data_IF_608824241349
#
_entry.id   IF_608824241349
#
_cell.length_a   1.000
_cell.length_b   1.000
_cell.length_c   1.000
_cell.angle_alpha   90.00
_cell.angle_beta   90.00
_cell.angle_gamma   90.00
#
_symmetry.space_group_name_H-M   'P 1'
#
loop_
_entity.id
_entity.type
_entity.pdbx_description
1 polymer ?
#
# COMPACT_ATOMS: atom_id res chain seq x y z
N UNK A 1 20.10 -20.61 -3.23
CA UNK A 1 18.76 -22.01 -3.43
C UNK A 1 18.19 -22.11 -2.38
N UNK A 2 18.17 -22.30 -1.32
CA UNK A 2 17.84 -23.04 -0.20
C UNK A 2 16.78 -22.15 0.90
N UNK A 3 17.77 -20.88 0.59
CA UNK A 3 16.68 -19.53 0.91
C UNK A 3 15.40 -19.38 0.65
N UNK A 4 15.49 -19.72 -1.33
CA UNK A 4 14.74 -19.76 -1.65
C UNK A 4 13.19 -21.07 -1.84
N UNK A 5 13.73 -22.34 -1.31
CA UNK A 5 13.09 -23.38 -1.16
C UNK A 5 12.31 -23.62 0.51
N UNK A 6 13.46 -22.88 1.42
CA UNK A 6 12.71 -22.57 2.40
C UNK A 6 11.90 -21.34 2.43
N UNK A 7 11.29 -20.42 1.69
CA UNK A 7 10.86 -19.27 1.67
C UNK A 7 9.21 -20.12 0.51
N UNK A 8 9.40 -21.06 -0.07
CA UNK A 8 8.44 -21.59 -1.09
C UNK A 8 7.80 -22.94 -0.26
N UNK A 9 8.37 -23.64 0.78
CA UNK A 9 7.98 -24.75 1.82
C UNK A 9 7.01 -24.09 2.81
N UNK A 10 7.23 -22.62 3.06
CA UNK A 10 6.35 -21.44 3.85
C UNK A 10 5.27 -21.16 3.32
N UNK A 11 5.10 -21.28 1.76
CA UNK A 11 4.52 -20.34 1.25
C UNK A 11 3.16 -21.73 0.69
N UNK A 12 3.37 -22.62 1.58
CA UNK A 12 2.09 -23.65 0.99
C UNK A 12 1.01 -23.47 0.82
N UNK A 13 0.55 -22.19 1.82
CA UNK A 13 -1.08 -21.52 2.29
C UNK A 13 -1.29 -20.95 0.88
N UNK A 14 -1.59 -20.65 -0.01
CA UNK A 14 -2.59 -19.54 -0.95
C UNK A 14 -1.71 -18.56 -1.23
N UNK A 15 -0.48 -18.01 -1.94
CA UNK A 15 0.44 -17.23 -2.14
C UNK A 15 -0.17 -15.94 -2.86
N UNK A 16 -1.95 -16.43 -3.20
CA UNK A 16 -2.43 -15.52 -3.40
C UNK A 16 -3.12 -14.07 -2.47
N UNK A 17 -3.33 -14.49 -1.05
CA UNK A 17 -3.72 -14.16 0.50
C UNK A 17 -2.48 -13.12 0.40
N UNK A 18 -1.01 -13.14 0.47
CA UNK A 18 -0.05 -12.43 1.02
C UNK A 18 -0.27 -11.70 -0.24
N UNK A 19 0.45 -11.92 -1.43
CA UNK A 19 0.58 -10.81 -2.67
C UNK A 19 -0.16 -10.19 -3.37
N UNK A 20 -1.68 -10.97 -3.00
CA UNK A 20 -2.95 -10.31 -3.48
C UNK A 20 -3.44 -9.20 -2.25
N UNK A 21 -2.79 -9.11 -1.01
CA UNK A 21 -3.04 -8.08 -0.07
C UNK A 21 -4.59 -8.53 0.74
N UNK A 22 -4.98 -9.45 0.61
CA UNK A 22 -5.99 -9.73 1.70
C UNK A 22 -5.79 -10.29 2.89
N UNK A 23 -4.55 -10.93 3.06
CA UNK A 23 -4.32 -10.97 4.75
C UNK A 23 -3.87 -9.62 5.24
N UNK A 24 -3.16 -8.38 4.78
CA UNK A 24 -3.52 -6.86 5.28
C UNK A 24 -4.62 -6.76 5.37
N UNK A 25 -5.20 -6.52 4.46
CA UNK A 25 -7.29 -6.24 4.43
C UNK A 25 -7.70 -6.66 5.72
N UNK A 26 -7.53 -8.25 6.26
CA UNK A 26 -7.77 -8.45 7.33
C UNK A 26 -7.81 -8.07 8.36
N UNK A 27 -6.63 -8.28 8.55
CA UNK A 27 -5.83 -6.97 9.49
C UNK A 27 -6.04 -5.70 9.74
N UNK A 28 -6.46 -4.90 8.71
CA UNK A 28 -7.24 -3.50 9.07
C UNK A 28 -8.21 -4.13 8.91
N UNK A 29 -9.22 -4.78 8.77
CA UNK A 29 -10.43 -4.87 9.52
C UNK A 29 -10.77 -4.46 10.89
N UNK A 30 -9.99 -5.61 11.31
CA UNK A 30 -9.72 -5.46 12.50
C UNK A 30 -9.37 -4.15 13.38
N UNK A 31 -7.98 -3.56 13.06
CA UNK A 31 -7.87 -2.99 13.50
C UNK A 31 -8.92 -1.46 13.31
N UNK A 32 -9.58 -0.81 12.11
CA UNK A 32 -10.41 0.14 11.93
C UNK A 32 -11.41 -0.10 12.98
N UNK A 33 -11.83 -1.69 13.45
CA UNK A 33 -13.10 -1.71 14.69
C UNK A 33 -12.30 -1.50 15.54
N UNK A 34 -10.81 -1.73 16.44
CA UNK A 34 -10.41 -1.48 17.45
C UNK A 34 -10.41 0.40 17.82
N UNK A 35 -9.67 0.73 16.55
CA UNK A 35 -9.75 2.36 16.66
C UNK A 35 -10.54 3.64 16.77
N UNK A 36 -11.67 2.69 15.65
CA UNK A 36 -12.68 3.91 15.18
C UNK A 36 -14.32 3.06 16.21
N UNK A 37 -14.19 2.23 16.41
CA UNK A 37 -14.94 1.39 16.89
C UNK A 37 -16.31 1.17 15.60
N UNK A 38 -16.27 1.07 14.22
CA UNK A 38 -17.39 0.87 13.19
C UNK A 38 -17.26 -0.11 12.68
N UNK A 39 -18.18 -0.82 12.42
CA UNK A 39 -19.00 -1.86 11.62
C UNK A 39 -18.06 -1.91 10.48
N UNK A 40 -16.77 -2.26 10.14
CA UNK A 40 -16.36 -2.69 9.18
C UNK A 40 -16.10 -3.83 8.32
N UNK A 41 -16.55 -4.39 7.13
CA UNK A 41 -16.21 -5.21 6.83
C UNK A 41 -14.88 -5.46 5.46
N UNK A 42 -14.82 -7.19 5.20
CA UNK A 42 -13.52 -6.90 4.11
C UNK A 42 -14.11 -6.20 2.45
N UNK A 43 -15.17 -5.77 2.30
CA UNK A 43 -16.17 -5.80 1.22
C UNK A 43 -15.65 -4.04 0.85
N UNK A 44 -15.88 -3.62 2.33
CA UNK A 44 -15.04 -2.01 2.54
C UNK A 44 -13.51 -1.67 2.54
N UNK A 45 -12.65 -2.48 2.15
CA UNK A 45 -11.71 -2.27 1.97
C UNK A 45 -11.19 -2.22 0.53
N UNK A 46 -10.21 -1.41 -0.09
CA UNK A 46 -10.11 -1.57 -1.77
C UNK A 46 -8.63 -2.11 -1.72
N UNK A 47 -8.82 -3.34 -2.18
CA UNK A 47 -7.24 -3.76 -2.22
C UNK A 47 -7.19 -3.66 -3.81
N UNK A 48 -5.54 -3.24 -3.27
CA UNK A 48 -4.81 -3.78 -4.59
C UNK A 48 -3.36 -4.10 -4.03
N UNK A 49 -2.84 -5.51 -4.48
CA UNK A 49 -2.31 -6.17 -4.48
C UNK A 49 -0.80 -5.95 -4.96
N UNK A 50 0.03 -6.68 -5.05
CA UNK A 50 2.01 -6.47 -5.31
C UNK A 50 1.98 -7.13 -6.64
N UNK A 51 1.58 -8.02 -7.29
CA UNK A 51 1.76 -8.86 -8.92
C UNK A 51 2.15 -7.88 -9.77
N UNK A 52 1.93 -6.23 -9.85
CA UNK A 52 2.43 -5.46 -11.10
C UNK A 52 3.64 -5.23 -10.97
N UNK A 53 4.31 -5.13 -9.28
CA UNK A 53 5.22 -4.80 -9.07
C UNK A 53 6.57 -5.52 -9.34
N UNK A 54 7.56 -5.01 -10.24
CA UNK A 54 8.59 -5.74 -10.79
C UNK A 54 9.89 -5.18 -9.98
N UNK A 55 11.01 -5.98 -9.82
CA UNK A 55 12.67 -5.51 -9.84
C UNK A 55 12.38 -4.31 -10.18
N UNK A 56 12.65 -3.94 -11.04
CA UNK A 56 13.13 -2.75 -12.04
C UNK A 56 12.42 -1.85 -10.77
N UNK A 57 11.25 -1.56 -10.31
CA UNK A 57 10.21 -1.14 -9.65
C UNK A 57 10.64 -0.32 -8.31
N UNK A 58 11.29 -1.92 -7.61
CA UNK A 58 11.47 -1.70 -6.69
C UNK A 58 13.11 -1.12 -6.47
N UNK A 59 14.62 -1.55 -7.40
CA UNK A 59 15.78 -0.75 -7.62
C UNK A 59 15.40 1.09 -7.66
N UNK A 60 14.33 1.44 -9.09
CA UNK A 60 14.00 3.01 -8.88
C UNK A 60 13.16 3.76 -7.88
N UNK A 61 12.67 2.79 -7.33
CA UNK A 61 12.24 3.38 -5.98
C UNK A 61 13.32 3.50 -5.06
N UNK A 62 14.40 2.83 -4.54
CA UNK A 62 15.53 2.70 -4.25
C UNK A 62 16.44 3.91 -4.36
N UNK A 63 16.92 4.68 -5.53
CA UNK A 63 17.73 5.39 -6.51
C UNK A 63 16.53 6.71 -6.17
N UNK A 64 14.82 6.58 -5.63
CA UNK A 64 14.93 7.96 -5.70
C UNK A 64 14.64 8.43 -4.38
N UNK A 65 15.22 7.18 -3.15
CA UNK A 65 14.95 7.72 -1.89
C UNK A 65 13.67 6.61 -0.83
N UNK A 66 13.59 6.06 -2.45
CA UNK A 66 11.84 5.10 -1.28
C UNK A 66 12.01 3.77 -1.21
N UNK A 67 11.08 3.56 -0.82
CA UNK A 67 10.71 1.98 -0.59
C UNK A 67 9.26 1.49 -0.75
N UNK A 68 9.55 0.60 -1.27
CA UNK A 68 7.81 0.13 -1.66
C UNK A 68 7.50 -0.83 -0.76
N UNK A 69 6.57 -0.78 0.18
CA UNK A 69 5.79 -1.04 1.13
C UNK A 69 4.36 -1.39 0.60
N UNK A 70 3.99 -2.73 0.91
CA UNK A 70 2.19 -3.15 0.85
C UNK A 70 1.60 -2.37 2.36
N UNK A 71 0.61 -1.04 2.24
CA UNK A 71 0.37 -0.45 3.48
C UNK A 71 -0.99 -0.98 3.42
N UNK A 72 -1.62 -1.10 4.72
CA UNK A 72 -2.68 -1.46 5.08
C UNK A 72 -3.16 0.13 6.03
N UNK A 73 -4.22 0.99 5.12
CA UNK A 73 -4.40 2.26 5.92
C UNK A 73 -5.91 2.52 5.99
N UNK A 74 -6.27 3.23 7.35
CA UNK A 74 -7.77 3.40 7.25
C UNK A 74 -7.43 4.80 7.97
N UNK A 75 -8.37 5.92 7.21
CA UNK A 75 -8.58 7.33 7.44
C UNK A 75 -9.68 7.68 7.88
N UNK A 76 -10.17 8.34 9.38
CA UNK A 76 -11.17 8.65 9.57
C UNK A 76 -11.70 10.13 8.92
N UNK A 77 -13.02 10.41 8.39
CA UNK A 77 -13.21 11.52 8.11
C UNK A 77 -14.79 11.94 8.49
N UNK A 78 -15.36 12.95 8.83
CA UNK A 78 -16.96 12.99 9.13
C UNK A 78 -17.93 12.47 8.42
N UNK A 79 -17.31 12.00 6.89
CA UNK A 79 -18.22 11.24 5.80
C UNK A 79 -18.32 10.06 5.69
N UNK A 80 -17.12 9.58 6.99
CA UNK A 80 -17.05 7.96 6.86
C UNK A 80 -15.19 7.39 6.94
N UNK A 81 -15.39 6.04 6.36
CA UNK A 81 -14.21 5.92 6.76
C UNK A 81 -13.45 4.86 5.43
N UNK A 82 -11.90 5.69 4.62
CA UNK A 82 -11.60 5.36 3.79
C UNK A 82 -10.25 4.03 4.26
N UNK A 83 -10.90 2.32 4.17
CA UNK A 83 -9.72 1.83 4.09
C UNK A 83 -9.07 1.37 2.45
N UNK A 84 -7.75 1.24 2.41
CA UNK A 84 -7.06 0.82 1.58
C UNK A 84 -5.86 -0.13 2.00
N UNK A 85 -6.00 -1.10 1.45
CA UNK A 85 -4.54 -1.99 0.80
C UNK A 85 -4.02 -1.29 0.10
N UNK A 86 -2.81 -0.99 -0.59
CA UNK A 86 -2.07 -0.95 -1.96
C UNK A 86 -0.48 -0.75 -1.33
N UNK A 87 0.72 -0.89 -2.65
CA UNK A 87 1.63 -0.71 -2.40
C UNK A 87 1.63 0.72 -2.78
N UNK A 88 2.28 1.53 -1.60
CA UNK A 88 2.93 2.71 -1.89
C UNK A 88 4.38 3.13 -1.81
N UNK A 89 5.07 4.16 -1.66
CA UNK A 89 6.35 4.30 -1.92
C UNK A 89 6.82 5.10 -0.31
N UNK A 90 7.46 4.60 0.47
CA UNK A 90 7.56 5.30 1.53
C UNK A 90 9.47 5.77 1.53
N UNK A 91 9.59 7.16 2.71
CA UNK A 91 10.69 7.68 2.08
C UNK A 91 11.68 6.94 3.10
N UNK A 92 12.91 6.47 2.73
CA UNK A 92 13.71 5.49 3.73
C UNK A 92 14.11 6.08 4.85
N UNK A 93 13.81 7.49 5.17
CA UNK A 93 13.69 8.08 6.62
C UNK A 93 12.99 7.71 7.66
N UNK A 94 11.98 7.43 7.00
CA UNK A 94 10.44 6.62 7.79
C UNK A 94 10.87 5.14 8.86
N UNK A 95 10.46 5.26 9.93
CA UNK A 95 10.54 3.98 10.67
C UNK A 95 9.13 3.28 9.79
N UNK A 96 8.28 3.17 9.11
CA UNK A 96 8.04 2.21 8.06
C UNK A 96 9.09 1.49 7.48
N UNK A 97 9.57 1.97 6.78
CA UNK A 97 10.47 1.36 5.45
C UNK A 97 11.78 0.63 6.38
N UNK A 98 11.93 0.91 7.52
CA UNK A 98 13.10 0.63 7.84
C UNK A 98 12.61 -1.24 8.61
N UNK A 99 11.54 -1.45 8.17
CA UNK A 99 11.30 -2.60 9.38
C UNK A 99 11.03 -3.86 8.06
N UNK A 100 11.64 -5.02 8.06
CA UNK A 100 12.20 -6.31 7.46
C UNK A 100 11.96 -7.50 8.05
N UNK A 101 11.70 -8.56 6.99
CA UNK A 101 11.89 -9.25 7.95
C UNK A 101 10.43 -10.35 8.17
N UNK A 102 9.84 -10.54 8.98
CA UNK A 102 8.74 -11.20 9.40
C UNK A 102 8.20 -10.11 10.86
N UNK A 103 9.05 -8.89 10.78
CA UNK A 103 8.49 -7.44 11.60
C UNK A 103 7.17 -6.59 10.76
N UNK A 104 6.27 -6.45 11.59
CA UNK A 104 5.18 -5.44 11.53
C UNK A 104 5.35 -4.06 12.38
N UNK A 105 4.61 -3.23 11.70
CA UNK A 105 4.74 -1.78 12.59
C UNK A 105 3.49 -1.51 12.19
N UNK A 106 2.69 -0.78 13.22
CA UNK A 106 1.67 0.12 12.89
C UNK A 106 2.35 1.14 13.23
N UNK A 107 1.09 2.28 12.43
CA UNK A 107 1.45 3.75 12.57
C UNK A 107 0.27 4.27 12.86
N UNK A 108 -0.36 4.95 14.52
CA UNK A 108 -1.51 5.40 14.71
C UNK A 108 -0.73 7.40 14.87
N UNK A 109 -1.57 8.03 13.77
CA UNK A 109 -1.70 9.75 13.72
C UNK A 109 -2.46 9.69 14.74
N UNK A 110 -2.44 10.89 15.66
CA UNK A 110 -3.23 11.19 16.34
C UNK A 110 -2.99 12.86 17.15
N UNK A 111 -4.16 13.71 16.80
CA UNK A 111 -4.04 14.81 16.84
C UNK A 111 -2.95 15.62 18.22
N UNK A 112 -3.33 14.60 18.92
CA UNK A 112 -2.38 15.18 20.47
C UNK A 112 -0.88 14.77 21.14
N UNK A 113 -1.08 13.51 20.44
CA UNK A 113 0.35 13.20 20.70
C UNK A 113 1.21 12.89 19.28
N UNK A 114 0.67 13.30 18.02
CA UNK A 114 1.72 12.87 17.03
C UNK A 114 1.58 11.45 16.80
N UNK A 115 2.77 10.92 16.10
CA UNK A 115 2.71 9.43 15.80
C UNK A 115 3.66 8.43 16.45
N UNK A 116 2.22 7.67 16.75
CA UNK A 116 2.53 6.38 17.16
C UNK A 116 3.14 5.33 16.62
N UNK A 117 4.56 4.76 16.73
CA UNK A 117 4.61 3.18 16.19
C UNK A 117 4.92 2.29 17.27
N UNK A 118 3.81 1.17 16.82
CA UNK A 118 4.15 -0.07 17.43
C UNK A 118 4.43 -1.18 16.55
N UNK A 119 5.83 -1.34 16.91
CA UNK A 119 6.88 -2.39 15.99
C UNK A 119 7.29 -3.74 16.59
N UNK A 120 7.02 -4.48 16.21
CA UNK A 120 7.32 -6.37 16.83
C UNK A 120 7.21 -7.43 15.28
N UNK A 121 7.40 -8.73 16.08
CA UNK A 121 7.67 -9.74 15.26
C UNK A 121 5.98 -10.44 14.97
N UNK A 122 5.46 -10.23 13.61
CA UNK A 122 4.13 -10.41 13.47
C UNK A 122 3.97 -12.15 12.71
N UNK A 123 5.51 -12.98 13.22
CA UNK A 123 4.94 -14.22 12.93
C UNK A 123 6.31 -14.84 13.79
N UNK A 124 6.36 -16.23 13.70
CA UNK A 124 6.88 -17.12 14.47
C UNK A 124 6.69 -17.72 15.77
N UNK A 125 6.87 -19.22 16.52
CA UNK A 125 6.49 -20.02 17.18
C UNK A 125 6.48 -18.75 18.69
N UNK A 126 7.51 -18.39 18.99
CA UNK A 126 7.22 -17.41 20.60
C UNK A 126 6.57 -16.24 20.05
N UNK A 127 6.36 -15.48 19.31
CA UNK A 127 5.39 -14.41 19.18
C UNK A 127 3.99 -15.15 19.07
N UNK A 128 3.92 -16.20 18.63
CA UNK A 128 2.28 -16.92 18.29
C UNK A 128 1.80 -17.57 19.94
N UNK A 129 3.09 -18.46 20.64
CA UNK A 129 2.62 -18.89 21.83
C UNK A 129 2.31 -17.68 22.54
N UNK A 130 3.35 -16.36 22.97
CA UNK A 130 3.00 -15.56 23.71
C UNK A 130 1.72 -14.82 23.70
N UNK A 131 1.04 -14.70 22.31
CA UNK A 131 -0.68 -14.06 22.00
C UNK A 131 -1.49 -15.51 22.84
N UNK A 132 -1.08 -16.50 22.28
CA UNK A 132 -2.27 -17.47 22.65
C UNK A 132 -2.11 -17.10 24.70
N UNK A 133 -0.97 -17.17 24.99
CA UNK A 133 -0.74 -17.35 25.95
C UNK A 133 -1.52 -16.15 27.37
N UNK A 134 -1.13 -14.92 26.26
CA UNK A 134 -1.67 -13.83 26.85
C UNK A 134 -3.25 -14.03 27.03
N UNK A 135 -3.84 -14.54 25.99
CA UNK A 135 -5.35 -15.02 25.63
C UNK A 135 -6.05 -15.13 26.71
N UNK A 136 -5.15 -16.77 26.83
CA UNK A 136 -5.52 -17.67 27.99
C UNK A 136 -5.48 -17.20 29.60
N UNK A 137 -4.28 -16.13 29.68
CA UNK A 137 -4.14 -15.73 30.88
C UNK A 137 -5.47 -14.49 31.22
N UNK A 138 -6.24 -13.86 29.72
CA UNK A 138 -7.33 -12.56 30.21
C UNK A 138 -8.46 -14.01 30.53
N UNK A 139 -8.62 -14.46 29.87
CA UNK A 139 -9.77 -15.44 30.20
C UNK A 139 -10.12 -15.94 31.68
N UNK A 140 -8.91 -16.23 31.97
CA UNK A 140 -8.62 -17.50 33.54
C UNK A 140 -9.18 -16.22 34.77
N UNK A 141 -8.31 -14.69 34.10
CA UNK A 141 -8.70 -13.67 35.25
C UNK A 141 -9.71 -12.71 34.70
N UNK A 142 -11.18 -14.06 34.44
CA UNK A 142 -12.84 -13.23 34.25
C UNK A 142 -12.55 -11.83 33.37
N UNK A 143 -11.46 -11.01 32.83
CA UNK A 143 -11.15 -9.84 31.69
C UNK A 143 -11.62 -9.98 31.20
N UNK A 144 -13.67 -10.18 30.90
CA UNK A 144 -13.56 -10.14 29.33
C UNK A 144 -14.03 -8.79 29.31
N UNK A 145 -13.21 -8.04 28.70
CA UNK A 145 -13.28 -6.84 27.83
C UNK A 145 -14.25 -7.52 26.54
N UNK A 146 -14.97 -6.75 25.87
CA UNK A 146 -15.44 -6.63 24.88
C UNK A 146 -14.24 -6.31 23.58
N UNK A 147 -14.30 -7.72 22.59
CA UNK A 147 -12.89 -7.27 21.75
C UNK A 147 -12.74 -6.03 21.34
N UNK A 148 -13.48 -5.38 20.45
CA UNK A 148 -13.06 -4.23 19.92
C UNK A 148 -13.09 -2.90 20.91
N UNK A 149 -12.89 -2.81 22.58
CA UNK A 149 -13.58 -1.88 23.46
C UNK A 149 -14.70 -1.56 23.75
N UNK A 150 -15.67 -1.73 22.54
CA UNK A 150 -16.71 -1.44 23.07
C UNK A 150 -18.09 -3.03 22.34
N UNK A 151 -18.94 -3.11 23.07
CA UNK A 151 -20.09 -4.27 22.61
C UNK A 151 -20.29 -4.13 21.08
N UNK A 152 -20.20 -5.11 20.18
CA UNK A 152 -20.37 -5.11 18.69
C UNK A 152 -22.09 -4.11 18.38
N UNK A 153 -22.85 -4.31 19.43
CA UNK A 153 -24.27 -3.99 19.02
C UNK A 153 -24.15 -2.43 18.91
N UNK A 154 -22.97 -1.63 19.65
CA UNK A 154 -23.03 -0.11 20.22
C UNK A 154 -21.95 0.26 19.05
N UNK A 155 -21.39 -0.14 18.21
CA UNK A 155 -20.29 -0.40 16.81
C UNK A 155 -21.50 0.50 15.87
N UNK A 156 -21.07 1.68 15.80
CA UNK A 156 -21.81 3.00 14.68
C UNK A 156 -21.36 2.14 13.34
N UNK A 157 -22.27 2.24 12.27
CA UNK A 157 -22.21 2.11 11.22
C UNK A 157 -21.47 3.07 10.09
N UNK A 158 -20.61 3.27 9.51
CA UNK A 158 -19.60 4.09 8.33
C UNK A 158 -19.74 3.46 7.25
N UNK A 159 -20.20 4.78 6.34
CA UNK A 159 -19.85 4.52 4.79
C UNK A 159 -18.80 4.44 4.54
N UNK A 160 -18.22 3.04 3.79
CA UNK A 160 -17.07 2.82 2.84
C UNK A 160 -16.59 4.00 2.21
N UNK A 161 -15.55 4.70 1.97
CA UNK A 161 -15.58 6.08 1.21
C UNK A 161 -13.86 5.59 0.19
N UNK A 162 -14.20 6.04 -0.72
CA UNK A 162 -12.65 6.08 -1.29
C UNK A 162 -12.20 7.84 -1.52
N UNK A 163 -11.57 8.24 -0.45
CA UNK A 163 -11.18 9.40 -0.73
C UNK A 163 -10.42 10.34 -1.96
N UNK A 164 -10.47 11.17 -2.72
CA UNK A 164 -10.04 12.12 -3.12
C UNK A 164 -8.48 13.13 -2.65
N UNK A 165 -7.77 12.23 -2.21
CA UNK A 165 -6.71 13.21 -1.51
C UNK A 165 -5.48 13.53 -2.81
N UNK A 166 -4.85 14.49 -1.93
CA UNK A 166 -3.67 14.94 -3.60
C UNK A 166 -2.57 14.96 -2.77
N UNK A 167 -1.71 13.88 -3.75
CA UNK A 167 -1.02 13.23 -3.20
C UNK A 167 0.53 12.73 -4.69
N UNK A 168 1.30 12.79 -3.96
CA UNK A 168 2.56 12.49 -5.07
C UNK A 168 2.57 11.24 -5.23
N UNK A 169 2.88 10.68 -6.68
CA UNK A 169 2.52 9.75 -7.25
C UNK A 169 4.20 9.18 -8.41
N UNK A 170 4.22 8.08 -7.99
CA UNK A 170 5.40 7.29 -8.64
C UNK A 170 4.83 6.91 -9.88
N UNK A 171 4.78 6.82 -11.29
CA UNK A 171 4.60 6.32 -12.67
C UNK A 171 5.58 4.92 -13.01
N UNK A 172 5.06 4.16 -13.59
CA UNK A 172 5.94 3.46 -14.29
C UNK A 172 5.36 3.58 -15.50
N UNK A 173 5.78 4.14 -16.74
CA UNK A 173 5.40 3.50 -18.00
C UNK A 173 6.13 3.20 -19.35
N UNK A 174 6.02 1.95 -19.65
CA UNK A 174 6.92 1.21 -20.58
C UNK A 174 6.42 1.52 -21.96
N UNK A 175 7.35 2.30 -22.89
CA UNK A 175 6.64 3.07 -24.62
C UNK A 175 7.55 2.37 -25.57
N UNK A 176 7.39 2.19 -26.55
CA UNK A 176 8.26 2.12 -27.77
C UNK A 176 8.92 3.07 -27.95
N UNK A 177 10.60 2.67 -28.46
CA UNK A 177 11.91 3.22 -28.53
C UNK A 177 11.57 4.07 -29.74
N UNK A 178 10.69 4.81 -29.86
CA UNK A 178 10.82 5.56 -31.39
C UNK A 178 10.80 7.22 -31.02
N UNK A 179 11.02 7.77 -31.97
CA UNK A 179 11.11 9.62 -31.76
C UNK A 179 9.92 10.18 -31.34
N UNK A 180 9.68 10.97 -30.47
CA UNK A 180 8.68 11.85 -30.62
C UNK A 180 7.62 10.76 -29.46
N UNK A 181 8.32 9.36 -28.74
CA UNK A 181 7.18 8.88 -27.78
C UNK A 181 7.37 9.32 -26.63
N UNK A 182 8.15 9.66 -26.05
CA UNK A 182 8.25 10.30 -24.76
C UNK A 182 7.57 12.14 -25.08
N UNK A 183 7.78 12.78 -25.81
CA UNK A 183 6.46 13.81 -26.13
C UNK A 183 5.00 13.46 -26.12
N UNK A 184 4.66 11.99 -26.99
CA UNK A 184 3.07 11.95 -26.97
C UNK A 184 3.06 11.92 -25.42
N UNK A 185 3.71 10.45 -24.38
CA UNK A 185 3.23 10.28 -23.47
C UNK A 185 3.07 11.67 -22.44
N UNK A 186 4.14 12.46 -22.27
CA UNK A 186 4.29 13.50 -21.71
C UNK A 186 3.40 14.60 -22.03
N UNK A 187 2.82 14.75 -23.13
CA UNK A 187 1.65 15.22 -23.52
C UNK A 187 0.16 14.65 -22.84
N UNK A 188 0.03 13.66 -22.58
CA UNK A 188 -1.00 12.62 -21.49
C UNK A 188 -1.14 13.48 -20.95
N UNK A 189 -0.04 13.24 -19.75
CA UNK A 189 0.02 14.02 -18.13
C UNK A 189 -0.17 15.75 -18.25
N UNK A 190 0.30 16.37 -19.13
CA UNK A 190 0.01 17.82 -19.27
C UNK A 190 -1.74 18.16 -20.03
N UNK A 191 -2.17 17.17 -20.86
CA UNK A 191 -3.65 17.33 -21.02
C UNK A 191 -4.53 16.99 -19.16
N UNK A 192 -4.08 16.22 -18.92
CA UNK A 192 -4.90 15.84 -17.21
C UNK A 192 -4.42 16.56 -16.47
N UNK A 193 -3.22 17.96 -16.91
CA UNK A 193 -3.23 18.62 -16.04
C UNK A 193 -2.41 17.92 -15.14
N UNK A 194 -1.25 17.48 -15.06
CA UNK A 194 -0.66 16.91 -14.12
C UNK A 194 0.98 16.71 -14.19
N UNK A 195 1.59 18.15 -13.59
CA UNK A 195 2.95 18.69 -13.16
C UNK A 195 3.83 17.28 -12.72
N UNK A 196 5.11 16.94 -13.61
CA UNK A 196 6.09 16.21 -13.73
C UNK A 196 7.00 16.82 -12.50
N UNK A 197 7.46 15.88 -11.40
CA UNK A 197 8.39 16.57 -10.48
C UNK A 197 10.24 16.37 -11.04
N UNK A 198 10.00 14.86 -11.33
CA UNK A 198 10.98 14.02 -12.02
C UNK A 198 10.67 12.93 -12.65
N UNK A 199 11.72 13.08 -13.82
CA UNK A 199 11.50 11.90 -14.79
C UNK A 199 12.96 11.61 -14.86
N UNK A 200 13.18 10.04 -15.27
CA UNK A 200 14.08 9.25 -15.28
C UNK A 200 13.89 7.97 -16.64
N UNK A 201 14.45 7.63 -17.43
CA UNK A 201 14.79 7.07 -18.44
C UNK A 201 15.85 6.18 -17.90
N UNK A 202 15.53 4.78 -17.96
CA UNK A 202 17.53 4.13 -17.46
C UNK A 202 17.54 3.70 -19.08
N UNK A 203 18.76 3.35 -19.20
CA UNK A 203 19.72 2.50 -20.08
C UNK A 203 19.11 1.44 -20.45
N UNK A 204 18.52 1.12 -21.94
CA UNK A 204 18.20 -0.30 -22.02
C UNK A 204 18.22 -0.92 -23.69
N UNK A 205 18.28 -2.31 -23.69
CA UNK A 205 18.13 -2.71 -24.77
C UNK A 205 17.42 -3.22 -25.32
N UNK A 206 17.05 -2.56 -26.67
CA UNK A 206 16.02 -3.13 -27.57
C UNK A 206 14.86 -1.93 -27.61
N UNK A 207 13.64 -2.20 -28.49
CA UNK A 207 12.54 -1.28 -29.22
C UNK A 207 11.22 -0.87 -27.67
N UNK A 208 11.35 -1.12 -26.63
CA UNK A 208 11.11 -0.58 -25.02
C UNK A 208 11.75 -0.16 -24.11
N UNK A 209 11.61 0.96 -24.18
CA UNK A 209 11.63 1.85 -22.70
C UNK A 209 10.85 2.36 -21.84
N UNK A 210 11.31 1.48 -20.46
CA UNK A 210 10.99 1.90 -19.24
C UNK A 210 11.14 3.36 -18.96
N UNK A 211 10.06 3.85 -18.33
CA UNK A 211 10.19 5.38 -17.74
C UNK A 211 9.70 5.08 -16.65
N UNK A 212 10.10 6.14 -15.53
CA UNK A 212 9.73 6.66 -14.11
C UNK A 212 9.71 8.07 -14.10
N UNK A 213 8.41 8.17 -14.17
CA UNK A 213 7.83 9.93 -13.34
C UNK A 213 7.25 9.94 -12.19
N UNK A 214 7.81 11.11 -11.36
CA UNK A 214 7.05 11.09 -9.73
C UNK A 214 6.49 12.33 -10.66
N UNK A 215 5.40 12.39 -9.79
CA UNK A 215 4.44 13.94 -9.92
C UNK A 215 4.75 14.67 -9.20
N UNK A 216 4.26 15.75 -9.15
CA UNK A 216 4.02 16.74 -8.20
C UNK A 216 2.42 16.24 -7.61
N UNK A 217 1.58 16.98 -6.26
CA UNK A 217 0.91 16.69 -5.87
C UNK A 217 -0.25 17.20 -6.48
N UNK A 218 -1.05 15.51 -6.68
CA UNK A 218 -2.46 15.62 -7.73
C UNK A 218 -3.27 14.89 -6.71
N UNK A 219 -4.64 15.31 -7.25
CA UNK A 219 -5.64 14.30 -6.39
C UNK A 219 -5.61 12.84 -7.22
N UNK A 220 -5.88 11.96 -6.48
CA UNK A 220 -5.99 10.03 -6.70
C UNK A 220 -7.13 10.07 -7.99
N UNK A 221 -7.96 10.99 -8.05
CA UNK A 221 -8.89 10.78 -9.67
C UNK A 221 -8.24 11.04 -10.54
N UNK A 222 -7.80 12.29 -10.25
CA UNK A 222 -6.86 12.65 -12.20
C UNK A 222 -5.65 11.63 -12.09
N UNK A 223 -4.73 11.07 -11.21
CA UNK A 223 -4.01 10.54 -11.66
C UNK A 223 -4.89 8.87 -12.52
N UNK A 224 -5.41 8.64 -11.53
CA UNK A 224 -6.18 7.28 -11.92
C UNK A 224 -6.60 7.54 -13.74
N UNK A 225 -7.46 8.76 -13.95
CA UNK A 225 -8.04 8.91 -14.78
C UNK A 225 -6.81 8.74 -16.39
N UNK A 226 -5.73 9.61 -15.85
CA UNK A 226 -4.61 9.73 -16.86
C UNK A 226 -3.82 8.35 -17.10
N UNK A 227 -3.57 6.90 -15.70
CA UNK A 227 -3.31 5.74 -15.94
C UNK A 227 -4.25 5.41 -16.85
N UNK A 228 -5.62 5.49 -17.18
CA UNK A 228 -6.57 4.43 -17.67
C UNK A 228 -6.18 5.18 -19.15
N UNK A 229 -6.10 6.26 -19.36
CA UNK A 229 -5.83 7.30 -20.86
C UNK A 229 -4.55 6.49 -21.22
N UNK A 230 -3.41 6.46 -20.70
CA UNK A 230 -2.59 5.52 -21.09
C UNK A 230 -2.21 4.05 -20.90
N UNK A 231 -2.90 3.41 -20.49
CA UNK A 231 -2.99 1.70 -20.16
C UNK A 231 -3.80 1.61 -22.18
N UNK A 232 -4.44 2.52 -22.97
CA UNK A 232 -5.38 2.51 -23.97
C UNK A 232 -4.37 2.86 -24.94
N UNK A 233 -3.28 3.76 -24.95
CA UNK A 233 -2.44 4.19 -25.61
C UNK A 233 -1.46 3.04 -26.38
N UNK A 234 -1.20 3.44 -27.61
CA UNK A 234 -0.71 2.83 -28.95
C UNK A 234 1.45 2.67 -28.22
N UNK A 235 1.65 3.70 -27.80
CA UNK A 235 2.99 4.38 -27.50
C UNK A 235 3.31 3.48 -25.83
N UNK A 236 1.93 2.97 -25.44
CA UNK A 236 2.40 2.12 -23.80
C UNK A 236 2.36 0.53 -24.59
N UNK A 237 3.29 0.22 -23.51
CA UNK A 237 3.44 -0.92 -23.81
C UNK A 237 3.18 -1.67 -22.29
N UNK A 238 2.43 -2.38 -22.08
CA UNK A 238 1.55 -3.43 -21.34
C UNK A 238 0.77 -1.99 -20.25
N UNK A 239 0.76 -2.49 -19.04
CA UNK A 239 -0.02 -2.06 -18.37
C UNK A 239 1.01 -0.74 -17.05
N UNK A 240 1.00 0.49 -17.01
CA UNK A 240 1.24 1.36 -16.27
C UNK A 240 1.34 1.38 -14.90
N UNK A 241 2.04 1.25 -14.49
CA UNK A 241 2.46 0.85 -12.98
C UNK A 241 1.84 2.66 -12.50
N UNK A 242 1.73 2.63 -10.81
CA UNK A 242 1.11 4.08 -10.45
C UNK A 242 1.15 3.51 -8.90
N UNK A 243 1.87 4.24 -8.03
CA UNK A 243 1.71 4.24 -6.52
C UNK A 243 2.29 5.00 -5.81
N UNK A 244 1.21 5.32 -4.58
CA UNK A 244 1.19 6.85 -4.21
C UNK A 244 2.52 6.52 -3.19
N UNK A 245 2.73 7.67 -3.17
CA UNK A 245 3.78 7.94 -2.18
C UNK A 245 3.02 8.72 -0.70
N UNK A 246 3.75 8.02 0.30
CA UNK A 246 3.06 8.40 1.63
C UNK A 246 4.25 8.85 2.35
N UNK A 247 3.73 9.87 3.25
CA UNK A 247 5.28 10.16 4.03
C UNK A 247 4.65 10.43 5.62
N UNK A 248 4.78 9.14 6.21
CA UNK A 248 4.47 9.43 7.36
C UNK A 248 6.04 8.39 7.89
#
# INVERSE_FOLDING_TARGET
>A
PELLQEGIEKLELNPELDIGGIDAAHKLVLLSKIVFHQKTSLSDVKITGIKDISLFDINSAKELGYRIKLLATAKMTEKGIDNEVAPCLIPLSSPVAQVVGSENIICVENNYLGDTYYRGSGAGEGPTASAVMADIMNISKDSYKPIFGIPENKMSISKSLSLDTDNFFYVRVTIKDEPGALSHITGIFAKNKISINRMRQKDHQGKEAPIVLLTHRISSFKIMSCIKELSRDEMCIGNPVCLRVEDI
#
